data_IF_724834151726
#
_entry.id   IF_724834151726
#
_cell.length_a   1.000
_cell.length_b   1.000
_cell.length_c   1.000
_cell.angle_alpha   90.00
_cell.angle_beta   90.00
_cell.angle_gamma   90.00
#
_symmetry.space_group_name_H-M   'P 1'
#
loop_
_entity.id
_entity.type
_entity.pdbx_description
1 polymer ?
#
# COMPACT_ATOMS: atom_id res chain seq x y z
N UNK A 1 -18.24 -26.20 7.69
CA UNK A 1 -16.51 -26.11 6.70
C UNK A 1 -16.78 -27.09 5.68
N UNK A 2 -16.11 -28.25 6.20
CA UNK A 2 -15.50 -29.23 5.62
C UNK A 2 -16.83 -29.62 4.93
N UNK A 3 -17.94 -30.14 5.35
CA UNK A 3 -19.34 -30.75 4.46
C UNK A 3 -19.21 -30.03 3.18
N UNK A 4 -19.05 -28.75 3.62
CA UNK A 4 -19.16 -27.87 2.51
C UNK A 4 -18.30 -27.64 1.21
N UNK A 5 -17.03 -28.07 1.52
CA UNK A 5 -15.97 -27.98 0.33
C UNK A 5 -16.24 -29.41 0.17
N UNK A 6 -16.04 -30.48 0.57
CA UNK A 6 -16.57 -31.49 0.08
C UNK A 6 -17.37 -31.73 -0.87
N UNK A 7 -18.95 -31.04 -0.38
CA UNK A 7 -20.05 -30.90 -1.50
C UNK A 7 -19.87 -30.82 -2.68
N UNK A 8 -18.80 -29.01 -2.54
CA UNK A 8 -18.24 -28.57 -4.20
C UNK A 8 -17.16 -29.08 -4.94
N UNK A 9 -16.85 -30.05 -4.19
CA UNK A 9 -15.26 -30.75 -4.65
C UNK A 9 -15.56 -32.25 -5.40
N UNK A 10 -17.00 -32.57 -5.16
CA UNK A 10 -17.41 -34.02 -5.37
C UNK A 10 -17.28 -34.56 -6.63
N UNK A 11 -17.36 -34.20 -7.62
CA UNK A 11 -16.82 -34.29 -8.79
C UNK A 11 -15.29 -34.56 -9.00
N UNK A 12 -14.72 -33.97 -8.67
CA UNK A 12 -12.83 -34.45 -8.20
C UNK A 12 -12.71 -35.23 -7.54
N UNK A 13 -13.40 -35.59 -6.06
CA UNK A 13 -12.94 -36.85 -5.48
C UNK A 13 -13.76 -38.07 -5.69
N UNK A 14 -14.76 -37.95 -6.67
CA UNK A 14 -15.39 -39.35 -7.20
C UNK A 14 -14.67 -39.91 -8.52
N UNK A 15 -13.41 -39.28 -9.22
CA UNK A 15 -12.37 -39.31 -9.97
C UNK A 15 -11.61 -40.46 -9.12
N UNK A 16 -11.32 -40.49 -7.62
CA UNK A 16 -9.84 -40.97 -7.41
C UNK A 16 -10.32 -42.57 -6.86
N UNK A 17 -9.33 -43.44 -6.52
CA UNK A 17 -9.75 -44.34 -6.86
C UNK A 17 -9.34 -45.08 -5.52
N UNK A 18 -8.50 -44.51 -4.87
CA UNK A 18 -7.96 -44.77 -3.63
C UNK A 18 -8.56 -44.21 -2.14
N UNK A 19 -9.18 -44.42 -0.72
CA UNK A 19 -9.75 -43.77 -0.20
C UNK A 19 -8.34 -42.84 0.67
N UNK A 20 -7.16 -43.23 0.98
CA UNK A 20 -6.15 -42.49 1.29
C UNK A 20 -5.84 -41.32 0.57
N UNK A 21 -5.92 -41.50 -1.04
CA UNK A 21 -5.34 -40.24 -1.61
C UNK A 21 -6.60 -39.11 -1.51
N UNK A 22 -8.06 -39.83 -1.15
CA UNK A 22 -9.43 -38.96 -1.59
C UNK A 22 -9.04 -38.36 -0.36
N UNK A 23 -8.90 -38.75 0.96
CA UNK A 23 -8.82 -38.42 2.13
C UNK A 23 -7.24 -36.98 2.11
N UNK A 24 -6.29 -37.45 1.39
CA UNK A 24 -5.03 -36.64 1.56
C UNK A 24 -5.69 -35.45 0.78
N UNK A 25 -6.18 -35.51 -0.45
CA UNK A 25 -6.49 -34.17 -0.88
C UNK A 25 -7.91 -33.41 -0.65
N UNK A 26 -9.11 -34.36 -0.17
CA UNK A 26 -10.05 -33.59 1.29
C UNK A 26 -9.32 -32.52 2.15
N UNK A 27 -8.35 -32.94 2.78
CA UNK A 27 -7.36 -32.36 3.43
C UNK A 27 -6.50 -31.11 2.88
N UNK A 28 -6.13 -31.22 1.83
CA UNK A 28 -5.20 -29.90 0.91
C UNK A 28 -6.79 -29.23 0.49
N UNK A 29 -7.66 -29.38 0.29
CA UNK A 29 -9.19 -28.45 -0.27
C UNK A 29 -9.47 -28.06 0.81
N UNK A 30 -9.53 -27.98 2.06
CA UNK A 30 -10.08 -27.80 2.99
C UNK A 30 -9.13 -26.65 3.71
N UNK A 31 -7.71 -26.78 3.92
CA UNK A 31 -6.57 -26.16 4.26
C UNK A 31 -6.62 -24.63 3.49
N UNK A 32 -6.75 -25.25 1.93
CA UNK A 32 -6.56 -24.11 0.61
C UNK A 32 -7.80 -22.92 0.77
N UNK A 33 -9.08 -23.52 1.54
CA UNK A 33 -10.55 -22.97 1.35
C UNK A 33 -10.38 -22.19 2.66
N UNK A 34 -9.75 -22.67 3.93
CA UNK A 34 -10.05 -21.98 4.74
C UNK A 34 -9.20 -20.80 4.58
N UNK A 35 -7.35 -20.77 4.44
CA UNK A 35 -6.71 -19.73 3.88
C UNK A 35 -7.42 -18.49 3.15
N UNK A 36 -7.60 -18.95 2.08
CA UNK A 36 -8.54 -18.06 1.16
C UNK A 36 -10.03 -17.21 2.40
N UNK A 37 -10.65 -18.31 3.01
CA UNK A 37 -11.38 -17.57 3.89
C UNK A 37 -10.92 -16.50 5.02
N UNK A 38 -9.77 -17.02 5.57
CA UNK A 38 -9.02 -15.86 6.40
C UNK A 38 -8.33 -14.80 6.31
N UNK A 39 -8.16 -15.29 4.82
CA UNK A 39 -7.39 -14.02 3.74
C UNK A 39 -8.39 -12.98 3.55
N UNK A 40 -9.53 -13.19 3.18
CA UNK A 40 -10.86 -12.19 2.73
C UNK A 40 -11.36 -11.65 3.80
N UNK A 41 -11.69 -12.41 5.01
CA UNK A 41 -12.01 -11.47 6.49
C UNK A 41 -10.88 -11.32 6.63
N UNK A 42 -9.21 -11.11 7.07
CA UNK A 42 -8.64 -9.93 7.29
C UNK A 42 -8.62 -8.67 6.29
N UNK A 43 -8.55 -9.07 4.97
CA UNK A 43 -9.13 -7.92 3.74
C UNK A 43 -10.44 -7.33 3.94
N UNK A 44 -11.22 -7.87 4.46
CA UNK A 44 -12.68 -7.16 5.10
C UNK A 44 -12.18 -6.22 5.96
N UNK A 45 -11.35 -6.55 6.91
CA UNK A 45 -11.36 -5.60 8.50
C UNK A 45 -10.29 -4.74 8.07
N UNK A 46 -9.45 -5.00 7.07
CA UNK A 46 -8.46 -3.90 6.91
C UNK A 46 -9.47 -2.68 6.18
N UNK A 47 -9.89 -3.08 4.84
CA UNK A 47 -10.38 -2.19 4.42
C UNK A 47 -11.52 -1.21 5.10
N UNK A 48 -12.24 -2.13 5.98
CA UNK A 48 -12.91 -1.40 7.23
C UNK A 48 -12.24 -0.35 8.01
N UNK A 49 -11.04 -0.89 8.43
CA UNK A 49 -10.36 0.40 9.36
C UNK A 49 -9.86 1.53 8.18
N UNK A 50 -9.48 1.34 7.14
CA UNK A 50 -9.28 2.11 5.92
C UNK A 50 -10.32 3.17 5.87
N UNK A 51 -11.55 2.48 5.66
CA UNK A 51 -12.91 3.38 5.86
C UNK A 51 -12.74 4.04 6.56
N UNK A 52 -13.32 3.82 7.99
CA UNK A 52 -13.03 4.55 9.07
C UNK A 52 -12.34 5.74 9.00
N UNK A 53 -10.82 5.21 9.14
CA UNK A 53 -9.99 6.36 8.91
C UNK A 53 -10.36 7.78 8.34
N UNK A 54 -10.94 7.16 6.52
CA UNK A 54 -10.75 8.14 6.00
C UNK A 54 -12.32 9.18 6.39
N UNK A 55 -13.41 8.34 6.83
CA UNK A 55 -14.38 9.08 7.25
C UNK A 55 -13.59 9.94 8.45
N UNK A 56 -12.91 9.39 9.45
CA UNK A 56 -12.69 10.61 10.59
C UNK A 56 -11.80 11.47 10.09
N UNK A 57 -10.84 11.15 8.89
CA UNK A 57 -9.73 12.41 8.47
C UNK A 57 -10.65 13.63 7.81
N UNK A 58 -11.51 12.99 6.78
CA UNK A 58 -12.18 13.88 5.99
C UNK A 58 -13.25 14.76 7.05
N UNK A 59 -13.63 14.11 7.97
CA UNK A 59 -14.41 14.97 9.17
C UNK A 59 -13.57 15.86 9.78
N UNK A 60 -12.34 15.83 10.26
CA UNK A 60 -11.19 16.17 10.97
C UNK A 60 -11.01 17.64 9.89
N UNK A 61 -10.72 17.47 8.68
CA UNK A 61 -10.05 18.14 7.83
C UNK A 61 -11.07 19.10 7.23
N UNK A 62 -12.76 19.27 7.51
CA UNK A 62 -13.83 19.96 7.58
C UNK A 62 -14.21 20.59 8.27
N UNK A 63 -13.42 19.99 9.47
CA UNK A 63 -13.97 21.24 11.04
C UNK A 63 -13.74 21.97 11.20
N UNK A 64 -13.59 22.77 12.28
CA UNK A 64 -13.16 24.18 12.66
C UNK A 64 -11.61 23.99 13.17
N UNK A 65 -11.25 22.60 13.59
CA UNK A 65 -9.78 22.16 13.43
C UNK A 65 -8.95 22.20 12.98
N UNK A 66 -9.77 21.31 11.81
CA UNK A 66 -8.64 20.99 10.42
C UNK A 66 -8.66 22.72 9.68
N UNK A 67 -9.25 23.58 9.72
CA UNK A 67 -9.14 24.90 9.32
C UNK A 67 -8.26 25.70 10.06
N UNK A 68 -7.83 25.56 11.51
CA UNK A 68 -6.75 26.19 12.37
C UNK A 68 -6.11 25.42 12.03
N UNK A 69 -5.57 24.09 11.67
CA UNK A 69 -4.21 23.53 10.99
C UNK A 69 -3.72 23.89 9.52
N UNK A 70 -4.89 24.44 9.04
CA UNK A 70 -4.24 25.09 7.14
C UNK A 70 -4.03 26.16 8.11
N UNK A 71 -4.45 26.84 8.40
CA UNK A 71 -3.71 28.40 9.43
C UNK A 71 -2.80 28.38 9.80
N UNK A 72 -2.18 27.29 10.45
CA UNK A 72 -0.59 27.30 11.11
C UNK A 72 0.04 26.85 9.83
N UNK A 73 -0.32 25.50 8.81
CA UNK A 73 0.51 25.09 8.12
C UNK A 73 0.76 26.26 6.94
N UNK A 74 0.08 27.11 6.68
CA UNK A 74 0.22 28.80 5.92
C UNK A 74 1.20 29.55 6.70
N UNK A 75 0.84 30.08 7.99
CA UNK A 75 2.24 30.64 8.37
C UNK A 75 1.53 30.66 9.50
N UNK A 76 2.79 30.05 10.37
CA UNK A 76 2.62 29.63 11.79
C UNK A 76 2.91 30.88 12.56
N UNK A 77 3.67 32.24 12.13
CA UNK A 77 3.85 33.02 13.11
C UNK A 77 2.50 34.11 13.10
N UNK A 78 1.93 34.17 11.86
CA UNK A 78 0.95 34.17 11.82
C UNK A 78 -0.63 33.87 12.65
N UNK A 79 -0.67 32.81 12.93
CA UNK A 79 -1.51 31.68 13.92
C UNK A 79 -0.97 32.08 15.11
N UNK A 80 -0.03 32.20 15.73
CA UNK A 80 0.67 32.23 16.81
C UNK A 80 0.48 34.03 17.52
N UNK A 81 0.11 34.92 16.60
CA UNK A 81 0.11 36.30 16.92
C UNK A 81 -1.61 36.56 17.09
N UNK A 82 -2.36 35.35 16.58
CA UNK A 82 -3.68 35.35 16.46
C UNK A 82 -4.02 34.59 17.72
N UNK A 83 -2.82 34.28 19.13
CA UNK A 83 -3.36 33.52 20.06
C UNK A 83 -3.69 32.36 20.31
N UNK A 84 -3.32 31.21 18.64
CA UNK A 84 -3.05 29.94 18.72
C UNK A 84 -2.15 29.31 19.24
N UNK A 85 -1.80 28.38 20.67
CA UNK A 85 -0.99 27.45 20.54
C UNK A 85 -0.70 26.20 19.79
N UNK A 86 0.28 27.19 18.78
CA UNK A 86 0.77 26.14 17.83
C UNK A 86 1.67 24.46 18.31
N UNK A 87 2.39 25.26 19.47
CA UNK A 87 3.21 23.56 20.03
C UNK A 87 2.03 23.02 20.60
N UNK A 88 1.10 23.39 21.14
CA UNK A 88 0.09 22.43 21.80
C UNK A 88 -0.63 21.23 20.23
N UNK A 89 -0.86 22.25 19.32
CA UNK A 89 -1.54 21.80 17.98
C UNK A 89 -0.20 20.60 17.02
N UNK A 90 0.64 21.21 17.42
CA UNK A 90 1.55 20.24 16.58
C UNK A 90 2.14 19.35 17.24
N UNK A 91 2.17 19.37 18.32
CA UNK A 91 1.93 17.88 19.47
C UNK A 91 0.59 17.40 19.16
N UNK A 92 -0.52 17.68 18.90
CA UNK A 92 -1.72 17.12 18.63
C UNK A 92 -1.94 15.76 17.49
N UNK A 93 -1.32 16.50 16.33
CA UNK A 93 -1.34 16.23 15.34
C UNK A 93 -0.51 14.97 15.06
N UNK A 94 1.23 15.00 15.78
CA UNK A 94 1.93 14.16 16.00
C UNK A 94 1.03 12.66 16.71
N UNK A 95 0.71 13.07 17.62
CA UNK A 95 0.03 11.99 18.46
C UNK A 95 -0.61 10.99 17.98
N UNK A 96 -2.13 12.20 17.22
CA UNK A 96 -3.03 11.13 16.17
C UNK A 96 -2.19 10.78 15.60
N UNK A 97 -1.32 11.23 14.13
CA UNK A 97 -0.30 10.52 13.47
C UNK A 97 0.53 9.10 14.10
N UNK A 98 1.45 9.38 15.22
CA UNK A 98 1.50 8.02 15.25
C UNK A 98 0.64 6.64 15.94
N UNK A 99 -0.10 7.69 16.51
CA UNK A 99 -1.76 6.20 17.23
C UNK A 99 -1.82 5.77 15.48
N UNK A 100 -2.25 6.05 14.50
CA UNK A 100 -2.42 5.87 13.14
C UNK A 100 -1.63 4.91 12.61
N UNK A 101 -0.35 5.56 12.36
CA UNK A 101 1.13 4.76 12.20
C UNK A 101 1.39 3.25 13.00
N UNK A 102 0.96 3.34 14.29
CA UNK A 102 0.79 2.10 14.78
C UNK A 102 -0.28 1.03 14.38
N UNK A 103 -1.30 1.67 14.20
CA UNK A 103 -2.56 0.90 13.89
C UNK A 103 -1.82 0.26 12.14
N UNK A 104 -1.77 1.25 11.26
CA UNK A 104 -1.40 0.29 10.14
C UNK A 104 -0.12 -0.58 10.48
N UNK A 105 0.77 -0.60 11.53
CA UNK A 105 1.80 -1.65 11.57
C UNK A 105 1.43 -2.55 12.27
N UNK A 106 0.79 -2.66 13.22
CA UNK A 106 -0.32 -3.80 13.75
C UNK A 106 -0.75 -4.72 12.32
N UNK A 107 -1.20 -4.03 11.28
CA UNK A 107 -1.90 -4.60 10.40
C UNK A 107 -0.98 -4.97 9.37
N UNK A 108 -0.25 -4.51 9.20
CA UNK A 108 1.22 -5.00 8.29
C UNK A 108 1.55 -6.33 9.07
N UNK A 109 1.64 -6.52 10.25
CA UNK A 109 2.43 -7.85 11.12
C UNK A 109 1.69 -8.49 10.96
N UNK A 110 0.09 -8.22 11.36
CA UNK A 110 -0.86 -9.25 11.18
C UNK A 110 -1.13 -10.37 9.76
N UNK A 111 -0.70 -9.43 8.56
CA UNK A 111 -0.83 -9.50 7.35
C UNK A 111 0.49 -10.44 7.10
N UNK A 112 1.36 -10.23 7.55
CA UNK A 112 2.67 -10.80 7.21
C UNK A 112 2.70 -12.44 8.04
N UNK A 113 2.24 -12.04 9.13
CA UNK A 113 1.85 -13.78 10.03
C UNK A 113 3.14 -13.81 10.50
N UNK A 114 4.38 -13.27 10.77
CA UNK A 114 5.60 -13.25 11.21
C UNK A 114 6.59 -11.45 11.98
N UNK A 115 6.87 -11.41 12.73
CA UNK A 115 7.59 -10.40 13.35
C UNK A 115 8.43 -11.00 13.55
N UNK A 116 9.50 -10.48 12.45
CA UNK A 116 11.03 -10.22 13.08
C UNK A 116 11.69 -8.48 12.77
N UNK A 117 12.20 -8.09 14.12
CA UNK A 117 13.12 -7.08 14.02
C UNK A 117 13.69 -6.52 12.76
N UNK A 118 14.17 -7.57 11.49
CA UNK A 118 14.87 -7.46 10.53
C UNK A 118 13.86 -6.97 9.61
N UNK A 119 12.33 -7.10 9.61
CA UNK A 119 11.21 -7.60 8.65
C UNK A 119 10.95 -5.80 7.88
N UNK A 120 11.22 -4.85 8.99
CA UNK A 120 10.51 -3.64 8.49
C UNK A 120 12.03 -2.80 8.30
N UNK A 121 12.69 -2.43 7.03
CA UNK A 121 13.52 -1.67 6.83
C UNK A 121 13.18 0.23 6.48
N UNK A 122 13.51 0.68 7.69
CA UNK A 122 12.80 2.01 7.52
C UNK A 122 12.83 2.77 6.15
N UNK A 123 14.40 2.88 6.02
CA UNK A 123 14.53 3.64 4.41
C UNK A 123 13.96 3.25 3.29
N UNK A 124 13.45 1.96 3.20
CA UNK A 124 12.57 1.16 2.02
C UNK A 124 11.30 1.88 2.46
N UNK A 125 10.47 1.68 3.56
CA UNK A 125 9.11 1.74 3.77
C UNK A 125 9.10 3.31 3.56
N UNK A 126 9.75 3.91 4.72
CA UNK A 126 9.30 5.37 4.67
C UNK A 126 9.50 6.45 3.59
N UNK A 127 10.33 5.88 2.48
CA UNK A 127 10.46 6.58 1.14
C UNK A 127 9.58 6.05 0.29
N UNK A 128 8.86 5.24 0.30
CA UNK A 128 7.91 4.74 -0.85
C UNK A 128 6.50 5.19 0.23
N UNK A 129 6.48 5.33 1.15
CA UNK A 129 5.05 5.95 1.93
C UNK A 129 5.07 7.41 1.20
N UNK A 130 6.31 8.10 1.28
CA UNK A 130 6.38 9.49 0.95
C UNK A 130 6.52 10.02 -0.73
N UNK A 131 6.71 8.86 -1.31
CA UNK A 131 6.56 8.88 -2.83
C UNK A 131 4.69 8.59 -3.15
N UNK A 132 4.09 7.52 -2.53
CA UNK A 132 2.74 7.65 -2.16
C UNK A 132 1.57 8.50 -2.25
N UNK A 133 2.58 9.69 -1.71
CA UNK A 133 1.64 10.74 -0.66
C UNK A 133 1.77 12.07 -1.74
N UNK A 134 2.88 11.95 -2.33
CA UNK A 134 3.29 13.05 -3.65
C UNK A 134 3.05 12.97 -4.59
N UNK A 135 3.32 11.32 -5.31
CA UNK A 135 2.43 11.45 -6.17
C UNK A 135 0.55 11.35 -6.56
N UNK A 136 0.13 11.20 -4.83
CA UNK A 136 -1.12 11.35 -4.95
C UNK A 136 -1.66 12.69 -4.99
N UNK A 137 -0.71 13.55 -4.59
CA UNK A 137 -0.83 14.97 -4.15
C UNK A 137 -1.11 15.25 -2.70
N UNK A 138 -0.08 16.20 -2.05
CA UNK A 138 -0.57 16.28 -0.84
C UNK A 138 -1.33 17.25 -0.46
N UNK A 139 -2.17 16.91 0.82
CA UNK A 139 -3.09 17.68 1.37
C UNK A 139 -4.80 17.03 0.69
N UNK A 140 -4.77 16.03 0.21
CA UNK A 140 -6.32 15.34 -0.65
C UNK A 140 -5.94 13.84 0.40
N UNK A 141 -7.01 13.36 0.70
CA UNK A 141 -6.91 11.94 1.23
C UNK A 141 -7.16 11.24 0.28
N UNK A 142 -7.97 11.03 -0.75
CA UNK A 142 -8.52 10.58 -1.66
C UNK A 142 -6.77 10.53 -2.96
N UNK A 143 -6.15 11.34 -2.68
CA UNK A 143 -4.49 11.37 -3.72
C UNK A 143 -3.81 10.77 -3.17
N UNK A 144 -4.02 10.60 -1.37
CA UNK A 144 -3.51 9.85 -0.62
C UNK A 144 -3.32 8.32 -1.11
N UNK A 145 -4.76 8.01 -0.96
CA UNK A 145 -4.89 6.20 -1.22
C UNK A 145 -4.77 5.93 -2.42
N UNK A 146 -5.30 7.48 -3.51
CA UNK A 146 -5.39 7.36 -4.97
C UNK A 146 -3.31 6.68 -5.62
N UNK A 147 -2.39 7.38 -4.86
CA UNK A 147 -1.32 6.90 -4.96
C UNK A 147 -0.51 5.97 -4.19
N UNK A 148 -0.88 5.79 -3.06
CA UNK A 148 -0.72 4.34 -2.41
C UNK A 148 -1.39 3.15 -3.53
N UNK A 149 -2.27 3.27 -4.24
CA UNK A 149 -2.56 1.95 -5.16
C UNK A 149 -1.26 2.06 -6.11
N UNK A 150 -1.49 3.21 -7.00
CA UNK A 150 -0.31 3.91 -8.32
C UNK A 150 0.70 2.86 -8.29
N UNK A 151 1.46 3.61 -6.94
CA UNK A 151 3.01 3.32 -6.55
C UNK A 151 3.42 1.88 -6.00
N UNK A 152 1.94 1.43 -5.29
CA UNK A 152 1.84 -0.17 -4.91
C UNK A 152 2.06 -1.11 -6.43
N UNK A 153 1.28 -0.32 -7.27
CA UNK A 153 0.77 -1.40 -8.32
C UNK A 153 2.24 -1.50 -8.85
N UNK A 154 2.84 0.16 -9.20
CA UNK A 154 4.11 -0.37 -9.90
C UNK A 154 5.11 -0.73 -9.07
N UNK A 155 5.26 -1.09 -7.99
CA UNK A 155 6.24 -1.58 -7.01
C UNK A 155 5.81 -3.19 -7.40
N UNK A 156 4.72 -4.09 -7.27
CA UNK A 156 4.60 -5.30 -7.83
C UNK A 156 4.40 -5.45 -9.42
N UNK A 157 4.33 -4.67 -10.21
CA UNK A 157 4.14 -5.18 -11.13
C UNK A 157 6.36 -4.63 -12.35
N UNK A 158 6.78 -3.78 -11.91
CA UNK A 158 8.52 -3.45 -11.96
C UNK A 158 9.08 -5.11 -11.64
N UNK A 159 8.84 -5.98 -11.17
CA UNK A 159 9.54 -7.16 -11.05
C UNK A 159 9.51 -7.67 -12.34
N UNK A 160 8.12 -8.72 -12.67
CA UNK A 160 7.72 -8.46 -14.00
C UNK A 160 7.86 -8.20 -15.59
N UNK A 161 7.66 -6.53 -14.85
CA UNK A 161 8.22 -5.83 -15.98
C UNK A 161 9.71 -5.92 -16.34
N UNK A 162 10.59 -5.78 -15.50
CA UNK A 162 12.12 -6.18 -15.70
C UNK A 162 12.62 -7.78 -16.64
N UNK A 163 12.05 -8.83 -15.84
CA UNK A 163 12.08 -9.69 -16.50
C UNK A 163 11.87 -9.69 -18.06
N UNK A 164 10.63 -9.37 -18.37
CA UNK A 164 9.79 -8.97 -19.67
C UNK A 164 10.61 -8.50 -20.85
N UNK A 165 11.40 -7.72 -20.11
CA UNK A 165 12.21 -6.34 -20.85
C UNK A 165 13.29 -7.32 -21.02
N UNK A 166 14.24 -7.66 -20.44
CA UNK A 166 15.64 -8.75 -20.19
C UNK A 166 15.25 -10.00 -20.88
N UNK A 167 14.56 -10.58 -21.05
CA UNK A 167 14.17 -11.57 -22.25
C UNK A 167 14.02 -11.05 -23.27
N UNK A 168 12.77 -9.80 -23.13
CA UNK A 168 12.68 -9.05 -24.90
C UNK A 168 14.11 -8.83 -25.98
N UNK A 169 14.83 -8.34 -24.86
CA UNK A 169 16.02 -7.60 -25.25
C UNK A 169 17.60 -8.74 -25.56
N UNK A 170 17.26 -9.51 -24.66
CA UNK A 170 18.24 -10.94 -24.78
C UNK A 170 18.07 -12.24 -25.50
N UNK A 171 16.98 -12.11 -26.09
CA UNK A 171 16.69 -13.24 -26.92
C UNK A 171 17.14 -14.19 -27.83
N UNK A 172 18.42 -13.23 -28.02
CA UNK A 172 19.26 -13.94 -28.88
C UNK A 172 20.73 -14.10 -28.34
N UNK A 173 20.68 -13.88 -27.10
CA UNK A 173 21.52 -14.31 -26.04
C UNK A 173 21.37 -16.06 -25.28
N UNK A 174 21.99 -16.44 -25.46
CA UNK A 174 21.94 -18.17 -24.87
C UNK A 174 21.76 -17.42 -23.38
N UNK A 175 21.48 -18.54 -22.66
CA UNK A 175 21.09 -18.65 -21.03
C UNK A 175 21.87 -18.72 -20.21
N UNK A 176 22.71 -19.16 -20.96
CA UNK A 176 24.70 -18.90 -19.77
C UNK A 176 25.27 -18.16 -20.00
N UNK A 177 24.79 -16.94 -21.06
CA UNK A 177 25.67 -15.31 -21.07
C UNK A 177 25.75 -14.72 -19.48
N UNK A 178 26.91 -14.77 -19.31
CA UNK A 178 26.73 -14.00 -18.09
C UNK A 178 26.70 -12.63 -18.08
N UNK A 179 26.13 -11.70 -19.22
CA UNK A 179 25.40 -10.54 -19.18
C UNK A 179 23.80 -10.84 -19.08
N UNK A 180 23.44 -11.53 -19.49
CA UNK A 180 22.14 -12.13 -18.83
C UNK A 180 21.43 -12.73 -17.33
N UNK A 181 22.72 -13.74 -17.09
CA UNK A 181 22.36 -13.71 -15.89
C UNK A 181 22.84 -12.63 -14.51
N UNK A 182 23.63 -11.82 -15.26
CA UNK A 182 24.07 -10.45 -14.17
C UNK A 182 22.56 -9.78 -14.24
N UNK A 183 22.03 -9.23 -15.78
CA UNK A 183 21.00 -8.88 -15.92
C UNK A 183 19.67 -9.31 -15.13
N UNK A 184 19.73 -10.62 -15.02
CA UNK A 184 17.97 -11.06 -14.31
C UNK A 184 18.36 -10.92 -12.62
N UNK A 185 19.68 -11.40 -12.16
CA UNK A 185 19.79 -10.90 -10.75
C UNK A 185 19.56 -9.52 -10.20
N UNK A 186 19.98 -8.35 -11.42
CA UNK A 186 19.58 -7.02 -10.90
C UNK A 186 18.13 -6.55 -11.30
N UNK A 187 17.27 -7.50 -11.87
CA UNK A 187 16.22 -7.06 -12.13
C UNK A 187 15.26 -6.86 -10.96
N UNK A 188 15.37 -7.21 -9.39
CA UNK A 188 14.59 -6.62 -8.28
C UNK A 188 15.61 -5.05 -8.07
N UNK A 189 16.38 -4.58 -8.97
CA UNK A 189 16.50 -3.64 -8.18
C UNK A 189 15.76 -2.26 -9.24
N UNK A 190 15.27 -3.00 -10.22
CA UNK A 190 14.19 -2.06 -11.15
C UNK A 190 13.49 -1.25 -10.74
N UNK A 191 13.06 -2.06 -9.72
CA UNK A 191 11.72 -1.30 -8.86
C UNK A 191 12.19 -0.14 -8.81
N UNK A 192 13.24 -0.14 -8.24
CA UNK A 192 13.94 1.61 -7.41
C UNK A 192 13.87 2.88 -8.30
N UNK A 193 14.18 1.96 -9.54
CA UNK A 193 14.42 2.74 -11.33
C UNK A 193 12.96 3.33 -11.70
N UNK A 194 11.99 2.33 -11.48
CA UNK A 194 10.64 2.62 -11.75
C UNK A 194 9.67 3.08 -10.81
N UNK A 195 9.81 3.49 -9.92
CA UNK A 195 9.52 4.47 -8.89
C UNK A 195 10.63 5.84 -8.83
N UNK A 196 11.26 5.85 -9.14
CA UNK A 196 12.35 6.98 -9.27
C UNK A 196 11.82 7.60 -10.62
N UNK A 197 11.81 6.90 -11.83
CA UNK A 197 11.17 7.60 -13.12
C UNK A 197 9.80 8.12 -12.98
N UNK A 198 9.45 7.16 -12.31
CA UNK A 198 7.26 7.47 -12.48
C UNK A 198 7.31 8.89 -11.45
N UNK A 199 8.06 8.92 -10.14
CA UNK A 199 7.95 10.28 -9.38
C UNK A 199 8.47 11.32 -10.33
N UNK A 200 9.61 11.53 -10.91
CA UNK A 200 9.85 12.49 -12.45
C UNK A 200 9.06 12.87 -12.90
N UNK A 201 8.61 12.20 -13.33
CA UNK A 201 6.97 12.38 -14.59
C UNK A 201 5.88 13.11 -14.45
N UNK A 202 5.62 12.10 -12.77
CA UNK A 202 4.77 13.35 -11.98
C UNK A 202 5.19 14.53 -11.30
N UNK A 203 6.15 14.42 -11.19
CA UNK A 203 6.77 15.93 -10.82
C UNK A 203 6.54 16.55 -11.57
N UNK A 204 7.21 16.14 -12.96
CA UNK A 204 7.13 17.12 -14.17
C UNK A 204 6.21 17.77 -14.89
N UNK A 205 5.13 17.07 -14.66
CA UNK A 205 3.77 17.00 -15.49
C UNK A 205 2.73 17.37 -14.60
N UNK A 206 2.51 16.93 -13.26
CA UNK A 206 1.58 17.27 -12.43
C UNK A 206 2.32 17.57 -10.97
N UNK A 207 2.54 18.49 -10.76
CA UNK A 207 3.76 18.81 -9.88
C UNK A 207 3.19 19.11 -8.28
N UNK A 208 1.35 18.75 -8.47
CA UNK A 208 0.27 19.30 -7.34
C UNK A 208 -0.13 17.59 -6.92
N UNK A 209 0.47 16.37 -7.98
CA UNK A 209 0.03 14.93 -7.71
C UNK A 209 -1.40 14.71 -8.36
N UNK A 210 -1.77 13.65 -8.98
CA UNK A 210 -2.95 13.22 -9.33
C UNK A 210 -3.97 13.92 -9.05
N UNK A 211 -4.22 13.85 -7.73
CA UNK A 211 -5.55 15.01 -7.01
C UNK A 211 -5.06 15.96 -6.25
N UNK A 212 -4.92 17.37 -6.64
CA UNK A 212 -4.47 17.95 -5.88
C UNK A 212 -5.71 18.76 -4.63
N UNK A 213 -5.09 19.76 -3.71
CA UNK A 213 -5.88 20.26 -2.63
C UNK A 213 -6.82 20.72 -3.03
N UNK A 214 -8.03 20.84 -3.04
CA UNK A 214 -9.37 22.13 -3.44
C UNK A 214 -8.69 23.01 -2.43
N UNK A 215 -8.67 24.28 -2.78
CA UNK A 215 -8.78 25.20 -2.11
C UNK A 215 -9.92 25.90 -2.26
N UNK A 216 -10.84 26.30 -1.24
CA UNK A 216 -12.06 26.95 -1.55
C UNK A 216 -11.29 28.34 -1.85
N UNK A 217 -10.96 28.74 -2.02
CA UNK A 217 -11.32 30.38 -2.15
C UNK A 217 -12.00 30.94 -2.11
N UNK A 218 -12.87 30.96 -1.53
CA UNK A 218 -14.30 31.86 -1.76
C UNK A 218 -13.80 33.37 -1.96
N UNK A 219 -13.31 33.96 -2.99
CA UNK A 219 -13.29 35.74 -4.06
C UNK A 219 -14.25 36.45 -2.33
N UNK A 220 -13.47 36.75 -1.43
CA UNK A 220 -14.01 37.89 -1.18
C UNK A 220 -14.69 39.26 -1.70
#
# INVERSE_FOLDING_TARGET
FINLVEKLNQGKLNLISSVSEKKDILNQLVIDASSVYVKLCMTGLFLTVVIILLILTQKALYSPWGRKMRAIRDNEEAAGAMGKNVVKEHLLIFILGSAIVGLAGAMMVTNDGLFTPGSYRPMRYTFVIWVMVIVGGTGNNFGAILGGFAVWFLWVEAGPIALFLINFFTVHLDEANALKVHLIESAPYFRFLMIGVGLLVIMRYRPKGLIPEKINTKKI
#
